data_IF_675278162385
#
_entry.id   IF_675278162385
#
_cell.length_a   1.000
_cell.length_b   1.000
_cell.length_c   1.000
_cell.angle_alpha   90.00
_cell.angle_beta   90.00
_cell.angle_gamma   90.00
#
_symmetry.space_group_name_H-M   'P 1'
#
loop_
_entity.id
_entity.type
_entity.pdbx_description
1 polymer ?
#
# COMPACT_ATOMS: atom_id res chain seq x y z
N UNK A 1 2.55 -3.74 -1.97
CA UNK A 1 1.93 -4.57 -2.22
C UNK A 1 2.34 -6.02 -1.51
N UNK A 2 1.07 -7.10 -0.57
CA UNK A 2 1.44 -8.40 -0.11
C UNK A 2 1.65 -9.23 -1.62
N UNK A 3 2.19 -10.35 -1.13
CA UNK A 3 2.28 -11.17 -2.70
C UNK A 3 1.58 -12.47 -2.92
N UNK A 4 1.20 -13.18 -3.42
CA UNK A 4 0.73 -14.25 -3.86
C UNK A 4 1.06 -15.49 -4.35
N UNK A 5 1.11 -16.30 -3.68
CA UNK A 5 0.55 -17.21 -2.35
C UNK A 5 0.50 -16.30 -1.04
N UNK A 6 -0.28 -16.29 -0.72
CA UNK A 6 -0.21 -15.59 0.77
C UNK A 6 0.84 -16.07 1.91
N UNK A 7 2.27 -15.74 1.99
CA UNK A 7 2.92 -15.88 3.06
C UNK A 7 3.47 -14.61 3.69
N UNK A 8 3.29 -15.51 5.34
CA UNK A 8 3.36 -14.94 6.66
C UNK A 8 4.53 -15.06 7.36
N UNK A 9 5.50 -13.81 7.88
CA UNK A 9 6.71 -13.64 8.76
C UNK A 9 6.38 -13.24 9.62
N UNK A 10 5.59 -14.14 10.44
CA UNK A 10 5.05 -13.58 12.00
C UNK A 10 5.82 -13.19 12.86
N UNK A 11 5.59 -11.67 13.52
CA UNK A 11 6.48 -11.46 14.26
C UNK A 11 6.53 -11.75 15.79
N UNK A 12 6.82 -12.53 16.47
CA UNK A 12 6.48 -12.93 17.67
C UNK A 12 6.88 -12.12 19.01
N UNK A 13 6.19 -11.49 19.61
CA UNK A 13 5.86 -10.56 20.81
C UNK A 13 6.71 -11.30 22.02
N UNK A 14 8.05 -10.42 22.39
CA UNK A 14 8.03 -10.63 23.88
C UNK A 14 7.39 -10.73 25.14
N UNK A 15 7.50 -12.06 26.15
CA UNK A 15 6.57 -11.72 26.99
C UNK A 15 6.55 -10.43 27.55
N UNK A 16 5.70 -10.17 28.23
CA UNK A 16 5.52 -8.71 28.67
C UNK A 16 5.94 -7.61 27.95
N UNK A 17 5.72 -7.59 26.75
CA UNK A 17 5.92 -5.94 26.02
C UNK A 17 4.92 -5.24 26.34
N UNK A 18 5.08 -4.18 26.78
CA UNK A 18 4.52 -2.72 27.44
C UNK A 18 3.16 -2.54 26.34
N UNK A 19 3.22 -2.72 24.99
CA UNK A 19 2.49 -2.52 24.13
C UNK A 19 1.43 -3.29 23.68
N UNK A 20 2.46 -4.57 23.33
CA UNK A 20 1.24 -5.18 22.76
C UNK A 20 1.08 -6.53 23.55
N UNK A 21 1.26 -6.70 24.93
CA UNK A 21 1.68 -7.83 25.64
C UNK A 21 1.93 -7.40 27.23
N UNK A 22 1.15 -6.37 27.55
CA UNK A 22 1.02 -5.78 28.81
C UNK A 22 0.80 -6.68 29.93
N UNK A 23 0.13 -7.67 29.62
CA UNK A 23 -0.60 -8.99 30.71
C UNK A 23 0.37 -10.22 31.10
N UNK A 24 1.55 -9.96 30.38
CA UNK A 24 2.78 -11.23 29.66
C UNK A 24 2.08 -12.57 29.64
N UNK A 25 1.45 -12.45 28.64
CA UNK A 25 0.57 -13.93 27.72
C UNK A 25 1.58 -14.81 27.65
N UNK A 26 2.55 -14.37 27.07
CA UNK A 26 3.83 -14.54 25.95
C UNK A 26 3.36 -15.10 24.81
N UNK A 27 2.11 -15.37 24.12
CA UNK A 27 1.37 -16.13 22.95
C UNK A 27 1.26 -14.97 21.99
N UNK A 28 1.19 -13.57 22.11
CA UNK A 28 0.78 -12.81 21.41
C UNK A 28 1.86 -12.91 19.93
N UNK A 29 1.02 -12.76 18.67
CA UNK A 29 2.30 -12.62 17.40
C UNK A 29 0.99 -11.15 17.00
N UNK A 30 2.22 -10.66 16.16
CA UNK A 30 2.21 -9.13 15.14
C UNK A 30 1.87 -10.91 13.38
N UNK A 31 0.99 -9.88 12.74
CA UNK A 31 0.85 -10.66 11.82
C UNK A 31 1.64 -9.84 10.43
N UNK A 32 2.63 -10.22 10.01
CA UNK A 32 3.46 -9.56 9.00
C UNK A 32 3.45 -10.07 7.83
N UNK A 33 2.68 -10.06 6.30
CA UNK A 33 2.40 -10.74 5.36
C UNK A 33 4.01 -10.57 4.06
N UNK A 34 4.40 -11.27 3.58
CA UNK A 34 5.70 -11.13 2.52
C UNK A 34 5.22 -10.57 1.95
N UNK A 35 5.90 -9.28 1.14
CA UNK A 35 5.68 -8.60 -0.38
C UNK A 35 5.56 -9.42 -1.27
N UNK A 36 5.14 -8.85 -2.61
CA UNK A 36 5.11 -9.54 -3.97
C UNK A 36 6.79 -9.64 -4.05
N UNK A 37 7.39 -10.47 -4.91
CA UNK A 37 8.45 -10.62 -5.47
C UNK A 37 8.20 -11.46 -7.07
N UNK A 38 9.92 -11.22 -7.76
CA UNK A 38 9.87 -11.83 -9.01
C UNK A 38 9.06 -13.77 -9.36
N UNK A 39 8.24 -13.81 -10.31
CA UNK A 39 7.87 -15.34 -10.42
C UNK A 39 8.95 -16.14 -11.00
N UNK A 40 10.04 -15.76 -11.58
CA UNK A 40 11.05 -15.88 -12.39
C UNK A 40 11.87 -16.37 -11.12
N UNK A 41 12.29 -15.78 -10.60
CA UNK A 41 12.76 -15.92 -9.04
C UNK A 41 12.61 -16.53 -7.60
N UNK A 42 13.48 -16.93 -6.98
CA UNK A 42 12.81 -17.88 -5.66
C UNK A 42 12.36 -19.32 -5.46
N UNK A 43 12.68 -20.27 -6.95
CA UNK A 43 12.88 -21.38 -7.41
C UNK A 43 14.13 -22.42 -6.91
N UNK A 44 15.00 -21.62 -6.34
CA UNK A 44 16.22 -22.63 -6.30
C UNK A 44 17.38 -21.99 -5.67
N UNK A 45 18.56 -22.63 -4.83
CA UNK A 45 19.62 -21.87 -4.46
C UNK A 45 20.12 -21.26 -5.38
N UNK A 46 20.85 -21.06 -6.33
CA UNK A 46 21.28 -20.23 -7.75
C UNK A 46 20.24 -19.15 -8.33
N UNK A 47 19.34 -19.56 -7.70
CA UNK A 47 18.00 -18.24 -8.08
C UNK A 47 17.20 -17.70 -6.96
N UNK A 48 17.29 -17.14 -6.28
CA UNK A 48 17.18 -16.60 -4.72
C UNK A 48 16.01 -15.64 -5.03
N UNK A 49 15.30 -15.73 -4.32
CA UNK A 49 13.98 -14.92 -4.10
C UNK A 49 14.55 -12.87 -4.47
N UNK A 50 13.71 -12.43 -5.46
CA UNK A 50 13.93 -11.37 -5.28
C UNK A 50 13.10 -10.34 -5.57
N UNK A 51 12.70 -9.15 -4.84
CA UNK A 51 11.45 -8.68 -4.50
C UNK A 51 11.35 -7.23 -5.59
N UNK A 52 9.89 -7.31 -5.97
CA UNK A 52 9.18 -6.55 -7.42
C UNK A 52 9.03 -5.04 -6.44
N UNK A 53 9.32 -4.29 -7.06
CA UNK A 53 8.86 -2.81 -6.95
C UNK A 53 7.37 -2.32 -7.85
N UNK A 54 6.71 -2.40 -6.86
CA UNK A 54 5.05 -2.06 -7.41
C UNK A 54 5.43 -0.70 -8.30
N UNK A 55 6.13 0.19 -8.25
CA UNK A 55 6.23 1.59 -8.91
C UNK A 55 7.22 1.70 -9.77
N UNK A 56 7.60 2.77 -10.48
CA UNK A 56 8.39 2.70 -11.64
C UNK A 56 9.74 2.98 -10.91
N UNK A 57 11.33 2.37 -11.23
CA UNK A 57 11.91 2.84 -10.43
C UNK A 57 12.95 4.40 -10.36
N UNK A 58 12.59 5.07 -11.27
CA UNK A 58 12.94 6.28 -11.69
C UNK A 58 12.51 7.56 -10.88
N UNK A 59 13.02 8.48 -11.22
CA UNK A 59 12.63 9.72 -10.48
C UNK A 59 11.86 10.62 -11.47
N UNK A 60 11.11 9.73 -11.90
CA UNK A 60 9.87 10.15 -12.77
C UNK A 60 9.20 10.91 -12.79
N UNK A 61 8.58 11.39 -11.47
CA UNK A 61 7.35 11.57 -10.71
C UNK A 61 6.06 10.53 -10.77
N UNK A 62 6.40 9.61 -10.96
CA UNK A 62 5.26 8.70 -10.62
C UNK A 62 4.36 8.67 -9.75
N UNK A 63 5.03 9.17 -8.06
CA UNK A 63 4.00 9.84 -7.09
C UNK A 63 2.99 10.93 -7.54
N UNK A 64 3.29 11.69 -8.68
CA UNK A 64 2.57 12.74 -8.98
C UNK A 64 1.62 12.24 -9.97
N UNK A 65 2.31 11.67 -10.44
CA UNK A 65 1.20 11.37 -11.85
C UNK A 65 0.86 9.98 -12.46
N UNK A 66 1.30 8.58 -11.31
CA UNK A 66 1.20 7.58 -11.32
C UNK A 66 1.86 6.51 -12.30
N UNK A 67 1.85 5.28 -11.82
CA UNK A 67 3.31 4.44 -12.09
C UNK A 67 2.79 3.80 -13.83
N UNK A 68 1.27 4.25 -14.33
CA UNK A 68 1.00 3.56 -15.55
C UNK A 68 0.02 4.94 -16.07
N UNK A 69 0.13 4.48 -17.56
CA UNK A 69 -0.55 5.55 -18.65
C UNK A 69 -2.34 5.84 -18.08
N UNK A 70 -2.83 4.81 -17.68
CA UNK A 70 -4.21 4.78 -17.65
C UNK A 70 -4.50 5.39 -15.97
N UNK A 71 -3.95 5.28 -15.26
CA UNK A 71 -4.00 5.97 -13.78
C UNK A 71 -3.42 7.56 -14.39
N UNK A 72 -2.10 7.70 -14.96
CA UNK A 72 -2.33 9.46 -15.33
C UNK A 72 -3.88 9.93 -15.84
N UNK A 73 -4.22 9.09 -16.64
CA UNK A 73 -5.49 9.55 -17.47
C UNK A 73 -6.72 9.43 -16.41
N UNK A 74 -6.51 8.67 -15.47
CA UNK A 74 -7.66 8.81 -14.38
C UNK A 74 -7.36 10.06 -13.33
N UNK A 75 -6.43 10.63 -13.08
CA UNK A 75 -5.73 11.62 -12.47
C UNK A 75 -6.22 12.59 -13.46
N UNK A 76 -6.40 12.91 -14.17
CA UNK A 76 -6.36 13.94 -15.23
C UNK A 76 -7.58 14.56 -15.62
N UNK A 77 -8.08 16.27 -15.64
CA UNK A 77 -8.84 16.83 -16.05
C UNK A 77 -9.74 16.79 -17.68
N UNK A 78 -8.60 16.69 -18.47
CA UNK A 78 -8.26 16.92 -19.94
C UNK A 78 -8.99 18.09 -20.47
N UNK A 79 -8.89 19.44 -18.98
CA UNK A 79 -8.92 20.50 -19.30
C UNK A 79 -7.55 21.28 -18.99
N UNK A 80 -7.33 22.22 -19.93
CA UNK A 80 -6.26 23.44 -19.30
C UNK A 80 -4.71 22.81 -19.22
N UNK A 81 -4.70 21.61 -19.04
CA UNK A 81 -3.69 20.86 -19.17
C UNK A 81 -3.71 20.48 -17.62
N UNK A 82 -4.41 20.31 -16.76
CA UNK A 82 -5.14 20.26 -15.51
C UNK A 82 -4.98 19.19 -15.04
N UNK A 83 -4.50 18.40 -13.57
CA UNK A 83 -5.07 17.44 -12.70
C UNK A 83 -6.55 17.91 -12.79
N UNK A 84 -7.29 16.49 -12.26
CA UNK A 84 -8.68 16.85 -11.62
C UNK A 84 -8.84 16.87 -10.75
N UNK A 85 -9.50 17.88 -10.05
CA UNK A 85 -9.75 18.71 -9.06
C UNK A 85 -11.27 18.22 -7.95
N UNK A 86 -11.43 18.33 -6.58
CA UNK A 86 -12.50 17.97 -6.45
C UNK A 86 -13.64 19.11 -6.43
N UNK A 87 -14.23 19.49 -5.47
CA UNK A 87 -15.27 20.79 -5.28
C UNK A 87 -14.37 21.69 -4.57
N UNK A 88 -13.24 22.16 -3.98
CA UNK A 88 -12.60 22.91 -3.70
C UNK A 88 -11.44 22.55 -5.16
N UNK A 89 -11.32 23.67 -5.98
CA UNK A 89 -9.82 23.48 -6.83
C UNK A 89 -8.11 22.93 -6.32
N UNK A 90 -8.24 23.08 -4.62
CA UNK A 90 -7.27 23.33 -4.29
C UNK A 90 -6.46 21.67 -4.11
N UNK A 91 -7.71 21.24 -4.03
CA UNK A 91 -7.80 19.83 -3.55
C UNK A 91 -7.91 18.55 -5.08
N UNK A 92 -6.93 17.63 -4.94
CA UNK A 92 -7.91 16.41 -5.94
C UNK A 92 -9.31 15.94 -5.75
N UNK A 93 -9.45 15.33 -7.40
CA UNK A 93 -10.49 14.49 -6.88
C UNK A 93 -10.35 13.40 -5.95
N UNK A 94 -11.70 13.37 -5.16
CA UNK A 94 -11.76 12.32 -4.35
C UNK A 94 -11.82 10.67 -4.74
N UNK A 95 -11.14 9.84 -4.12
CA UNK A 95 -10.95 8.33 -4.82
C UNK A 95 -12.27 7.89 -5.26
N UNK A 96 -12.61 7.50 -6.28
CA UNK A 96 -13.97 7.05 -6.64
C UNK A 96 -13.39 5.97 -7.44
N UNK A 97 -14.27 4.47 -7.50
CA UNK A 97 -13.81 3.50 -8.21
C UNK A 97 -13.99 3.73 -10.05
N UNK A 98 -13.34 3.36 -10.82
CA UNK A 98 -12.15 2.38 -10.06
C UNK A 98 -10.72 2.27 -9.83
N UNK A 99 -10.57 4.46 -9.13
CA UNK A 99 -9.29 4.02 -9.04
C UNK A 99 -8.90 3.84 -7.38
N UNK A 100 -8.33 2.69 -7.15
CA UNK A 100 -8.00 2.11 -5.80
C UNK A 100 -6.88 2.85 -5.48
N UNK A 101 -7.34 4.56 -4.94
CA UNK A 101 -6.10 4.18 -3.36
C UNK A 101 -6.30 3.14 -2.57
N UNK A 102 -5.62 3.20 -1.99
CA UNK A 102 -5.21 2.16 -0.68
C UNK A 102 -5.92 3.02 0.66
N UNK A 103 -6.88 2.13 0.98
CA UNK A 103 -7.52 2.50 1.72
C UNK A 103 -7.90 2.02 3.13
N UNK A 104 -7.01 2.03 3.96
CA UNK A 104 -6.73 1.41 5.38
C UNK A 104 -7.45 2.15 6.18
N UNK A 105 -8.32 1.29 7.10
CA UNK A 105 -9.01 1.93 8.45
C UNK A 105 -7.86 3.12 9.06
N UNK A 106 -8.49 3.83 9.45
CA UNK A 106 -7.95 4.63 10.31
C UNK A 106 -7.73 4.42 12.33
N UNK A 107 -6.20 4.03 12.25
CA UNK A 107 -6.07 3.42 13.61
C UNK A 107 -6.82 4.13 14.80
N UNK A 108 -6.69 5.30 14.77
CA UNK A 108 -7.54 5.91 15.96
C UNK A 108 -9.47 5.93 15.90
N UNK A 109 -9.68 6.20 14.83
CA UNK A 109 -11.83 6.21 14.70
C UNK A 109 -11.86 4.67 13.85
N UNK A 110 -11.15 4.15 13.27
CA UNK A 110 -11.91 3.10 12.91
C UNK A 110 -12.63 3.22 11.33
N UNK A 111 -12.69 4.59 10.97
CA UNK A 111 -13.05 5.10 10.00
C UNK A 111 -12.54 4.50 8.48
N UNK A 112 -13.30 3.90 7.41
CA UNK A 112 -12.87 3.57 5.84
C UNK A 112 -13.33 4.24 4.84
N UNK A 113 -12.91 4.17 3.65
CA UNK A 113 -13.11 4.60 2.65
C UNK A 113 -12.50 6.10 2.69
N UNK A 114 -13.33 6.97 1.46
CA UNK A 114 -13.10 8.32 1.51
C UNK A 114 -12.98 9.17 2.57
N UNK A 115 -14.03 9.30 3.88
CA UNK A 115 -13.89 9.55 4.97
C UNK A 115 -12.48 9.59 5.87
N UNK A 116 -11.93 8.30 5.45
CA UNK A 116 -10.63 8.18 6.17
C UNK A 116 -9.20 8.34 5.09
N UNK A 117 -9.43 9.02 4.22
CA UNK A 117 -8.24 9.68 3.40
C UNK A 117 -8.44 11.01 3.85
N UNK A 118 -6.94 11.19 4.39
CA UNK A 118 -6.80 12.72 4.57
C UNK A 118 -6.14 13.29 3.48
#
# INVERSE_FOLDING_TARGET
TPGCPAEFLNIRIPPGDPVFDPNGRGDVVLPFQRSRWDPESGQSPSNPRDLTNDVTGWLDGSAIYGSSHSWSDALRSFSGGQLASGPDPAFPRNAQPPLLMWSAPDPASGQRGPGGLY
#
